data_IF_635913752522
#
_entry.id   IF_635913752522
#
_cell.length_a   1.000
_cell.length_b   1.000
_cell.length_c   1.000
_cell.angle_alpha   90.00
_cell.angle_beta   90.00
_cell.angle_gamma   90.00
#
_symmetry.space_group_name_H-M   'P 1'
#
loop_
_entity.id
_entity.type
_entity.pdbx_description
1 polymer ?
#
# COMPACT_ATOMS: atom_id res chain seq x y z
N UNK A 1 -5.04 0.14 14.81
CA UNK A 1 -5.35 0.14 16.68
C UNK A 1 -5.11 -1.04 16.96
N UNK A 2 -3.50 -1.34 17.17
CA UNK A 2 -3.05 -2.52 17.96
C UNK A 2 -3.91 -3.99 16.72
N UNK A 3 -3.82 -4.88 17.79
CA UNK A 3 -4.45 -6.38 16.90
C UNK A 3 -5.65 -6.46 17.89
N UNK A 4 -6.55 -6.34 16.88
CA UNK A 4 -7.75 -6.82 16.94
C UNK A 4 -8.44 -8.24 16.96
N UNK A 5 -8.03 -8.81 16.16
CA UNK A 5 -8.27 -10.20 15.19
C UNK A 5 -7.19 -10.75 15.34
N UNK A 6 -7.23 -12.71 15.84
CA UNK A 6 -6.15 -13.75 15.15
C UNK A 6 -5.92 -13.95 14.22
N UNK A 7 -6.88 -14.06 13.28
CA UNK A 7 -6.94 -14.98 11.95
C UNK A 7 -7.04 -13.74 10.69
N UNK A 8 -6.98 -12.44 10.33
CA UNK A 8 -7.17 -11.78 9.08
C UNK A 8 -7.15 -9.99 9.91
N UNK A 9 -5.80 -10.14 9.62
CA UNK A 9 -5.90 -8.28 10.30
C UNK A 9 -5.67 -7.43 8.70
N UNK A 10 -5.99 -7.88 7.58
CA UNK A 10 -6.19 -7.08 6.23
C UNK A 10 -6.97 -5.86 6.71
N UNK A 11 -7.06 -4.71 6.48
CA UNK A 11 -7.96 -3.47 6.22
C UNK A 11 -9.28 -3.62 5.11
N UNK A 12 -10.36 -3.26 5.11
CA UNK A 12 -10.90 -3.10 4.13
C UNK A 12 -11.13 -2.18 3.24
N UNK A 13 -10.17 -2.31 1.96
CA UNK A 13 -9.72 -1.54 0.47
C UNK A 13 -11.10 -1.30 -0.16
N UNK A 14 -11.43 0.03 -0.51
CA UNK A 14 -12.77 0.45 -1.07
C UNK A 14 -12.00 1.26 -2.46
N UNK A 15 -12.29 1.15 -3.48
CA UNK A 15 -11.71 2.00 -4.27
C UNK A 15 -12.89 2.25 -5.04
N UNK A 16 -13.01 3.98 -5.24
CA UNK A 16 -14.62 4.57 -5.62
C UNK A 16 -16.16 3.63 -5.55
N UNK A 17 -15.81 2.96 -4.07
CA UNK A 17 -16.91 2.26 -3.70
C UNK A 17 -17.09 0.82 -3.56
N UNK A 18 -16.03 0.60 -4.50
CA UNK A 18 -15.89 -1.18 -4.72
C UNK A 18 -14.81 -1.63 -4.21
N UNK A 19 -14.77 -3.09 -3.23
CA UNK A 19 -13.97 -3.99 -2.56
C UNK A 19 -12.64 -4.11 -3.79
N UNK A 20 -11.78 -3.42 -3.74
CA UNK A 20 -10.54 -3.92 -4.69
C UNK A 20 -9.17 -4.31 -3.96
N UNK A 21 -8.03 -4.71 -4.44
CA UNK A 21 -6.59 -4.62 -3.86
C UNK A 21 -5.93 -2.88 -4.33
N UNK A 22 -5.44 -2.28 -3.26
CA UNK A 22 -5.02 -1.39 -3.61
C UNK A 22 -3.04 -1.69 -4.44
N UNK A 23 -3.26 -2.70 -4.73
CA UNK A 23 -2.22 -3.29 -6.14
C UNK A 23 -2.55 -3.42 -7.34
N UNK A 24 -3.29 -3.17 -7.76
CA UNK A 24 -4.04 -2.96 -9.30
C UNK A 24 -4.09 -1.54 -9.35
N UNK A 25 -4.10 -0.29 -8.79
CA UNK A 25 -3.90 0.99 -9.03
C UNK A 25 -2.56 1.52 -8.84
N UNK A 26 -2.57 2.17 -9.71
CA UNK A 26 -1.28 3.16 -10.21
C UNK A 26 -1.22 4.34 -9.50
N UNK A 27 -0.23 5.29 -8.90
CA UNK A 27 -0.49 6.11 -7.98
C UNK A 27 -0.83 7.33 -8.76
N UNK A 28 -0.31 7.12 -10.02
CA UNK A 28 -1.23 8.64 -10.93
C UNK A 28 -2.46 8.32 -11.10
N UNK A 29 -3.01 7.39 -11.12
CA UNK A 29 -4.51 7.37 -10.69
C UNK A 29 -5.53 7.99 -9.64
N UNK A 30 -4.39 7.75 -8.78
CA UNK A 30 -5.45 8.16 -7.41
C UNK A 30 -4.96 9.75 -7.18
N UNK A 31 -6.82 9.91 -6.83
CA UNK A 31 -7.31 11.68 -6.54
C UNK A 31 -6.47 11.82 -5.10
N UNK A 32 -7.28 10.92 -4.15
CA UNK A 32 -7.14 10.76 -2.79
C UNK A 32 -7.13 9.59 -2.14
N UNK A 33 -6.74 9.30 -0.90
CA UNK A 33 -7.04 8.47 0.06
C UNK A 33 -7.08 8.68 1.48
N UNK A 34 -8.32 8.13 2.18
CA UNK A 34 -8.92 8.40 3.02
C UNK A 34 -8.58 7.10 3.77
N UNK A 35 -8.04 6.79 5.38
CA UNK A 35 -8.04 5.99 6.30
C UNK A 35 -8.87 6.56 7.69
N UNK A 36 -9.89 5.66 7.41
CA UNK A 36 -11.22 5.34 8.40
C UNK A 36 -10.76 4.67 9.79
N UNK A 37 -10.42 4.82 10.78
CA UNK A 37 -9.42 4.39 12.48
C UNK A 37 -10.78 4.48 12.77
N UNK A 38 -11.89 5.04 13.06
CA UNK A 38 -12.84 5.40 14.03
C UNK A 38 -14.35 4.72 14.29
N UNK A 39 -14.19 4.15 15.30
CA UNK A 39 -15.80 3.21 14.98
C UNK A 39 -16.63 3.73 14.47
N UNK A 40 -17.02 4.64 14.21
CA UNK A 40 -18.04 5.32 13.98
C UNK A 40 -18.00 5.98 12.63
N UNK A 41 -16.96 6.14 11.94
CA UNK A 41 -17.08 6.09 10.45
C UNK A 41 -16.62 4.97 9.80
N UNK A 42 -16.37 3.54 10.61
CA UNK A 42 -16.41 2.40 10.21
C UNK A 42 -17.26 1.63 10.15
N UNK A 43 -18.52 1.78 11.16
CA UNK A 43 -19.61 1.25 11.58
C UNK A 43 -20.09 1.08 10.22
N UNK A 44 -20.52 1.78 9.23
CA UNK A 44 -21.50 2.15 7.53
C UNK A 44 -20.69 0.90 7.11
N UNK A 45 -19.47 0.22 7.21
CA UNK A 45 -19.06 -0.76 6.45
C UNK A 45 -19.18 -2.19 7.62
N UNK A 46 -19.89 -2.09 8.29
CA UNK A 46 -20.33 -3.39 9.31
C UNK A 46 -18.78 -4.22 10.22
N UNK A 47 -18.99 -5.52 9.73
CA UNK A 47 -17.70 -6.32 10.26
C UNK A 47 -16.48 -6.54 9.59
N UNK A 48 -16.87 -6.30 8.05
CA UNK A 48 -15.27 -6.28 7.13
C UNK A 48 -14.98 -5.03 7.87
N UNK A 49 -15.98 -3.66 8.24
CA UNK A 49 -15.10 -2.58 8.57
C UNK A 49 -14.01 -2.75 10.04
N UNK A 50 -13.91 -4.00 11.14
CA UNK A 50 -13.61 -4.35 11.96
C UNK A 50 -12.09 -3.41 11.73
N UNK A 51 -11.32 -3.91 10.93
CA UNK A 51 -9.75 -3.71 10.88
C UNK A 51 -9.29 -2.64 10.73
N UNK A 52 -10.41 -1.98 9.81
CA UNK A 52 -10.34 -0.17 9.19
C UNK A 52 -10.71 0.07 7.64
N UNK A 53 -10.98 1.25 7.38
CA UNK A 53 -11.46 0.92 5.97
C UNK A 53 -10.51 2.10 5.18
N UNK A 54 -9.79 1.55 4.15
CA UNK A 54 -9.06 2.75 3.20
C UNK A 54 -10.00 2.97 2.24
N UNK A 55 -10.15 4.49 1.86
CA UNK A 55 -11.19 4.39 0.98
C UNK A 55 -9.80 5.53 0.02
N UNK A 56 -10.04 5.15 -1.43
CA UNK A 56 -9.06 5.15 -2.85
C UNK A 56 -10.28 5.91 -3.29
N UNK A 57 -10.22 7.75 -3.65
CA UNK A 57 -10.85 7.85 -4.99
C UNK A 57 -10.12 8.33 -6.08
N UNK A 58 -10.36 7.30 -7.23
CA UNK A 58 -9.78 7.87 -8.67
C UNK A 58 -9.81 8.79 -8.78
N UNK A 59 -8.81 9.41 -9.64
CA UNK A 59 -8.87 10.96 -10.45
C UNK A 59 -9.86 10.92 -11.49
N UNK A 60 -11.10 11.73 -11.62
CA UNK A 60 -11.91 11.82 -12.73
C UNK A 60 -11.75 13.03 -13.76
N UNK A 61 -12.29 12.72 -15.07
CA UNK A 61 -12.02 13.74 -15.99
C UNK A 61 -12.56 15.22 -15.61
N UNK A 62 -12.55 16.23 -16.13
CA UNK A 62 -13.64 17.96 -15.31
C UNK A 62 -13.52 17.97 -16.89
N UNK A 63 -14.82 18.98 -16.69
CA UNK A 63 -15.44 19.51 -18.02
C UNK A 63 -14.69 20.69 -18.57
N UNK A 64 -12.99 21.05 -17.55
CA UNK A 64 -12.81 22.07 -18.08
C UNK A 64 -11.44 21.92 -18.88
N UNK A 65 -10.44 22.83 -19.78
CA UNK A 65 -9.60 22.38 -20.82
C UNK A 65 -8.78 21.39 -20.48
N UNK A 66 -8.12 20.88 -21.68
CA UNK A 66 -7.56 19.24 -21.12
C UNK A 66 -6.14 19.84 -20.87
N UNK A 67 -5.55 18.89 -20.02
CA UNK A 67 -4.68 19.07 -19.25
C UNK A 67 -3.63 17.85 -19.49
N UNK A 68 -2.70 18.11 -19.72
CA UNK A 68 -1.48 16.84 -19.89
C UNK A 68 -0.63 17.24 -18.96
N UNK A 69 -0.50 15.80 -18.08
CA UNK A 69 0.66 15.79 -17.05
C UNK A 69 1.44 14.75 -17.36
N UNK A 70 3.04 14.90 -17.76
CA UNK A 70 3.97 13.74 -17.88
C UNK A 70 4.78 13.35 -17.09
N UNK A 71 5.58 12.70 -16.78
CA UNK A 71 6.78 12.38 -15.73
C UNK A 71 7.19 11.22 -15.97
N UNK A 72 8.49 11.32 -15.82
CA UNK A 72 9.68 10.38 -15.74
C UNK A 72 10.60 10.64 -14.75
N UNK A 73 11.24 8.97 -14.61
CA UNK A 73 11.59 9.06 -13.63
C UNK A 73 12.62 7.40 -13.59
N UNK A 74 14.04 7.99 -13.12
CA UNK A 74 15.13 6.75 -13.13
C UNK A 74 15.68 7.13 -11.90
N UNK A 75 15.62 5.29 -11.39
CA UNK A 75 16.19 5.00 -10.41
C UNK A 75 17.11 3.84 -10.53
N UNK A 76 18.10 3.93 -9.50
CA UNK A 76 19.37 2.90 -9.49
C UNK A 76 19.00 2.51 -7.81
N UNK A 77 19.82 0.88 -7.68
CA UNK A 77 19.11 0.74 -6.47
C UNK A 77 20.58 -0.02 -6.62
N UNK A 78 20.94 0.12 -5.09
CA UNK A 78 22.19 -1.11 -4.76
C UNK A 78 21.87 -1.57 -3.57
N UNK A 79 21.88 -2.70 -3.39
CA UNK A 79 21.87 -3.50 -2.21
C UNK A 79 22.74 -3.08 -0.81
N UNK A 80 21.42 -2.28 0.08
CA UNK A 80 21.75 -1.80 1.14
C UNK A 80 22.21 -2.68 2.58
N UNK A 81 22.71 -3.86 2.24
CA UNK A 81 23.42 -4.80 3.21
C UNK A 81 23.72 -6.15 2.81
N UNK A 82 24.71 -6.12 2.36
CA UNK A 82 25.55 -7.56 1.62
C UNK A 82 25.51 -8.59 3.18
N UNK A 83 25.62 -10.03 2.98
CA UNK A 83 26.75 -11.10 3.89
C UNK A 83 27.72 -10.40 3.83
N UNK A 84 28.23 -10.23 5.38
CA UNK A 84 29.70 -10.63 5.42
C UNK A 84 30.27 -12.02 5.19
N UNK A 85 31.10 -12.12 4.07
CA UNK A 85 31.40 -13.40 3.62
C UNK A 85 32.87 -13.83 4.75
N UNK A 86 32.72 -14.87 4.84
CA UNK A 86 34.14 -15.66 5.95
C UNK A 86 35.49 -15.65 4.76
N UNK A 87 36.48 -15.75 4.97
CA UNK A 87 37.91 -15.76 4.13
C UNK A 87 37.96 -17.43 3.86
N UNK A 88 38.39 -17.92 2.54
CA UNK A 88 38.74 -18.98 2.23
C UNK A 88 39.33 -20.23 3.26
N UNK A 89 40.19 -19.32 4.11
CA UNK A 89 40.73 -20.06 5.48
C UNK A 89 40.07 -20.61 6.53
N UNK A 90 39.25 -19.24 6.83
CA UNK A 90 38.11 -19.95 7.93
C UNK A 90 36.94 -20.72 7.43
N UNK A 91 36.50 -20.58 6.39
CA UNK A 91 36.05 -21.90 6.31
C UNK A 91 36.33 -23.28 5.88
N UNK A 92 37.56 -23.40 5.71
CA UNK A 92 38.39 -24.81 5.17
C UNK A 92 38.82 -24.96 6.61
N UNK A 93 38.72 -24.38 8.00
CA UNK A 93 39.09 -24.54 9.50
C UNK A 93 37.63 -24.79 10.05
N UNK A 94 36.47 -24.62 9.13
CA UNK A 94 35.37 -24.82 9.94
C UNK A 94 34.44 -26.24 9.53
N UNK A 95 35.36 -27.00 8.40
CA UNK A 95 35.08 -28.14 7.84
C UNK A 95 35.77 -29.51 8.85
#
# INVERSE_FOLDING_TARGET
RGMGTLNSKSPLILVDGFERSLKELSSEEIESVRVLKDAVATSLYGIRGANGVILVKTKRGSLTSPQFNFSYEFNMATPKRLPDFVDGYTYASAL
#
